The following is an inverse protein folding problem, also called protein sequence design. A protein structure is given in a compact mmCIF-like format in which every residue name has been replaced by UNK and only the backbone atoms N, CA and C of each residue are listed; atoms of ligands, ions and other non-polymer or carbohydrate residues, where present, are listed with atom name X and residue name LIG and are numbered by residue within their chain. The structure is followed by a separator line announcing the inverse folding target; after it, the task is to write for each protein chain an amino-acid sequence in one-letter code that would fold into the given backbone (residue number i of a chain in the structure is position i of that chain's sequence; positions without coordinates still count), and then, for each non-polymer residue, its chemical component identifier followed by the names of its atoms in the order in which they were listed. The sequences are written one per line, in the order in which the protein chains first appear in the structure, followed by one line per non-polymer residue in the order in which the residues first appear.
data_IF_460230607957
#
_entry.id   IF_460230607957
#
_cell.length_a   1.000
_cell.length_b   1.000
_cell.length_c   1.000
_cell.angle_alpha   90.00
_cell.angle_beta   90.00
_cell.angle_gamma   90.00
#
_symmetry.space_group_name_H-M   'P 1'
#
loop_
_entity.id
_entity.type
_entity.pdbx_description
1 polymer ?
#
# COMPACT_ATOMS: atom_id res chain seq x y z
N UNK A 1 -2.29 -6.94 23.83
CA UNK A 1 -0.96 -6.37 23.48
C UNK A 1 -0.89 -7.49 21.95
N UNK A 2 -1.52 -6.91 21.00
CA UNK A 2 -1.30 -7.06 19.23
C UNK A 2 -1.00 -5.72 18.67
N UNK A 3 0.69 -5.38 18.54
CA UNK A 3 0.76 -4.31 18.24
C UNK A 3 1.92 -4.53 16.76
N UNK A 4 0.94 -5.43 15.96
CA UNK A 4 2.12 -5.86 14.65
C UNK A 4 0.98 -5.90 13.75
N UNK A 5 0.61 -4.91 12.76
CA UNK A 5 -0.44 -4.61 11.43
C UNK A 5 -0.69 -3.12 11.43
N UNK A 6 -0.91 -3.24 9.88
CA UNK A 6 -1.06 -1.51 9.87
C UNK A 6 -2.65 -1.50 10.09
N UNK A 7 -3.23 -2.60 10.64
CA UNK A 7 -4.82 -1.85 10.54
C UNK A 7 -4.88 -1.38 12.18
N UNK A 8 -5.47 -0.24 12.60
CA UNK A 8 -6.01 -0.18 13.72
C UNK A 8 -6.94 -1.15 14.15
N UNK A 9 -7.29 -1.64 15.61
CA UNK A 9 -7.79 -2.74 16.12
C UNK A 9 -9.39 -2.52 16.72
N UNK A 10 -10.07 -1.88 15.60
CA UNK A 10 -11.38 -1.76 15.13
C UNK A 10 -11.70 -2.25 13.92
N UNK A 11 -12.14 -3.36 13.86
CA UNK A 11 -12.24 -4.21 12.92
C UNK A 11 -14.00 -3.70 11.88
N UNK A 12 -13.86 -2.58 11.49
CA UNK A 12 -14.60 -2.21 10.06
C UNK A 12 -13.41 -2.89 8.74
N UNK A 13 -13.56 -3.99 8.33
CA UNK A 13 -13.33 -4.07 7.42
C UNK A 13 -14.22 -3.07 6.32
N UNK A 14 -14.26 -1.77 5.81
CA UNK A 14 -14.92 -0.97 5.29
C UNK A 14 -14.37 -2.21 3.74
N UNK A 15 -15.38 -2.84 3.66
CA UNK A 15 -15.77 -3.43 2.23
C UNK A 15 -16.47 -2.24 0.85
N UNK A 16 -15.06 -2.45 0.57
CA UNK A 16 -15.63 -1.16 -0.89
C UNK A 16 -16.76 -1.47 -1.48
N UNK A 17 -17.77 -1.42 -1.44
CA UNK A 17 -18.77 -1.63 -3.08
C UNK A 17 -18.19 -1.34 -4.33
N UNK A 18 -17.21 -0.37 -4.40
CA UNK A 18 -16.09 0.15 -5.49
C UNK A 18 -15.59 -1.65 -5.91
N UNK A 19 -15.03 -2.19 -4.85
CA UNK A 19 -14.14 -3.31 -5.21
C UNK A 19 -15.02 -4.21 -5.41
N UNK A 20 -16.02 -4.69 -5.41
CA UNK A 20 -17.41 -5.90 -5.79
C UNK A 20 -17.54 -5.07 -7.34
N UNK A 21 -18.38 -3.84 -7.33
CA UNK A 21 -19.11 -3.44 -8.24
C UNK A 21 -18.49 -2.51 -9.53
N UNK A 22 -17.18 -1.54 -9.02
CA UNK A 22 -15.97 -0.72 -9.86
C UNK A 22 -15.18 -1.80 -10.69
N UNK A 23 -14.94 -3.47 -10.43
CA UNK A 23 -13.88 -3.82 -10.98
C UNK A 23 -14.22 -4.36 -12.22
N UNK A 24 -15.75 -4.34 -12.60
CA UNK A 24 -15.90 -4.41 -14.27
C UNK A 24 -17.26 -4.07 -14.11
N UNK A 25 -17.60 -2.37 -14.92
CA UNK A 25 -19.03 -2.57 -14.94
C UNK A 25 -19.40 -2.44 -15.98
N UNK A 26 -19.14 -3.53 -17.19
CA UNK A 26 -20.24 -4.35 -17.85
C UNK A 26 -20.63 -5.68 -17.39
N UNK A 27 -19.92 -5.92 -16.39
CA UNK A 27 -20.90 -7.57 -16.13
C UNK A 27 -21.18 -7.24 -15.23
N UNK A 28 -21.20 -6.24 -14.12
CA UNK A 28 -21.77 -5.63 -13.15
C UNK A 28 -23.41 -5.44 -13.72
N UNK A 29 -23.31 -4.38 -15.23
CA UNK A 29 -24.85 -4.52 -15.61
C UNK A 29 -25.35 -4.93 -15.97
N UNK A 30 -24.90 -6.40 -17.35
CA UNK A 30 -25.58 -7.69 -17.55
C UNK A 30 -25.71 -8.47 -16.28
N UNK A 31 -24.99 -8.63 -14.82
CA UNK A 31 -25.70 -9.81 -13.89
C UNK A 31 -26.60 -8.67 -13.54
N UNK A 32 -26.61 -7.88 -13.37
CA UNK A 32 -28.14 -6.58 -12.83
C UNK A 32 -28.82 -6.96 -13.66
N UNK A 33 -28.86 -6.89 -15.01
CA UNK A 33 -30.06 -6.43 -15.96
C UNK A 33 -30.58 -8.35 -16.01
N UNK A 34 -29.83 -8.72 -15.98
CA UNK A 34 -30.01 -10.36 -16.02
C UNK A 34 -30.59 -10.91 -14.67
N UNK A 35 -31.08 -10.25 -13.35
CA UNK A 35 -31.80 -10.45 -12.22
C UNK A 35 -33.05 -9.62 -12.13
N UNK A 36 -33.16 -8.96 -13.44
CA UNK A 36 -34.37 -7.86 -13.26
C UNK A 36 -35.30 -9.22 -13.72
N UNK A 37 -35.11 -10.09 -14.39
CA UNK A 37 -35.88 -11.49 -14.41
C UNK A 37 -36.72 -11.58 -13.31
N UNK A 38 -36.09 -11.82 -12.14
CA UNK A 38 -36.39 -12.30 -10.46
C UNK A 38 -36.60 -13.80 -10.99
N UNK A 39 -36.02 -14.79 -11.85
CA UNK A 39 -36.33 -16.09 -12.08
C UNK A 39 -35.14 -16.24 -10.94
N UNK A 40 -35.51 -17.71 -10.13
CA UNK A 40 -33.82 -18.61 -9.15
C UNK A 40 -32.99 -18.30 -10.26
N UNK A 41 -32.53 -18.85 -10.96
CA UNK A 41 -31.59 -19.11 -11.61
C UNK A 41 -30.75 -17.47 -12.10
N UNK A 42 -31.31 -16.82 -12.18
CA UNK A 42 -30.51 -15.14 -12.42
C UNK A 42 -30.03 -14.55 -11.02
N UNK A 43 -31.29 -14.83 -10.12
CA UNK A 43 -30.74 -14.32 -8.29
C UNK A 43 -29.46 -15.18 -8.18
N UNK A 44 -29.62 -16.26 -8.19
CA UNK A 44 -27.94 -17.08 -7.88
C UNK A 44 -27.51 -16.54 -8.83
N UNK A 45 -27.29 -16.23 -10.03
CA UNK A 45 -25.91 -15.89 -10.35
C UNK A 45 -25.48 -14.36 -10.19
N UNK A 46 -26.69 -13.20 -9.76
CA UNK A 46 -26.59 -12.17 -9.14
C UNK A 46 -25.75 -12.27 -7.70
N UNK A 47 -26.01 -13.10 -6.89
CA UNK A 47 -25.80 -13.12 -5.59
C UNK A 47 -24.19 -13.87 -5.26
N UNK A 48 -23.96 -14.85 -6.67
CA UNK A 48 -22.60 -15.44 -6.78
C UNK A 48 -21.58 -14.59 -7.26
N UNK A 49 -22.16 -13.35 -8.24
CA UNK A 49 -21.30 -12.63 -8.42
C UNK A 49 -20.94 -11.29 -7.96
N UNK A 50 -21.66 -11.05 -6.73
CA UNK A 50 -21.72 -10.03 -5.40
C UNK A 50 -20.68 -10.95 -4.17
N UNK A 51 -21.10 -12.11 -4.06
CA UNK A 51 -20.11 -13.02 -2.83
C UNK A 51 -18.88 -13.23 -3.63
N UNK A 52 -18.78 -13.60 -4.67
CA UNK A 52 -17.30 -13.54 -4.95
C UNK A 52 -16.79 -12.24 -5.38
N UNK A 53 -16.60 -10.82 -5.81
CA UNK A 53 -16.45 -9.63 -5.31
C UNK A 53 -16.12 -9.92 -3.85
N UNK A 54 -17.15 -10.18 -2.95
CA UNK A 54 -16.63 -9.52 -1.74
C UNK A 54 -15.43 -10.33 -1.24
N UNK A 55 -15.69 -11.74 -1.84
CA UNK A 55 -14.38 -12.80 -1.40
C UNK A 55 -13.04 -12.28 -1.77
N UNK A 56 -12.86 -11.82 -2.76
CA UNK A 56 -12.03 -11.44 -3.60
C UNK A 56 -11.65 -9.60 -2.87
N UNK A 57 -12.19 -8.80 -2.56
CA UNK A 57 -12.14 -7.68 -1.77
C UNK A 57 -11.18 -7.68 -0.31
N UNK A 58 -12.09 -9.21 0.64
CA UNK A 58 -11.19 -9.82 1.57
C UNK A 58 -9.89 -10.04 1.38
N UNK A 59 -10.41 -11.21 0.54
CA UNK A 59 -8.67 -11.36 0.21
C UNK A 59 -7.79 -10.42 0.02
N UNK A 60 -7.82 -9.58 -0.79
CA UNK A 60 -6.77 -8.45 -1.22
C UNK A 60 -6.79 -7.26 0.43
N UNK A 61 -7.64 -7.70 0.96
CA UNK A 61 -7.82 -6.87 2.34
C UNK A 61 -6.78 -7.54 3.57
N UNK A 62 -6.76 -8.67 3.55
CA UNK A 62 -5.82 -10.07 4.44
C UNK A 62 -4.67 -10.03 4.00
N UNK A 63 -4.31 -9.67 2.63
CA UNK A 63 -3.05 -9.23 2.35
C UNK A 63 -2.29 -7.79 2.57
N UNK A 64 -3.16 -7.06 2.39
CA UNK A 64 -2.43 -5.73 2.96
C UNK A 64 -2.17 -5.87 4.54
N UNK A 65 -2.82 -6.69 5.17
CA UNK A 65 -2.61 -7.07 6.66
C UNK A 65 -1.38 -7.46 6.88
N UNK A 66 -1.11 -8.64 6.00
CA UNK A 66 -0.06 -9.28 6.71
C UNK A 66 1.29 -8.62 6.19
N UNK A 67 2.23 -8.21 7.35
CA UNK A 67 3.48 -7.28 7.19
C UNK A 67 4.07 -7.89 5.90
N UNK A 68 4.79 -9.17 5.90
CA UNK A 68 5.41 -9.48 5.03
C UNK A 68 5.27 -9.41 3.41
N UNK A 69 4.03 -9.25 2.85
CA UNK A 69 3.63 -9.25 2.00
C UNK A 69 3.81 -7.79 1.83
N UNK A 70 3.26 -6.67 2.68
CA UNK A 70 3.43 -5.34 2.58
C UNK A 70 4.52 -4.79 2.29
N UNK A 71 5.75 -5.53 3.17
CA UNK A 71 7.10 -4.99 3.35
C UNK A 71 7.62 -5.62 1.97
N UNK A 72 7.89 -6.57 1.69
CA UNK A 72 8.94 -7.10 0.75
C UNK A 72 7.76 -7.29 -1.06
N UNK A 73 6.56 -7.54 -0.63
CA UNK A 73 6.05 -7.42 -1.84
C UNK A 73 5.00 -6.37 -2.62
N UNK A 74 5.83 -5.07 -1.63
CA UNK A 74 4.91 -3.86 -1.83
C UNK A 74 5.99 -2.36 -1.97
N UNK A 75 6.47 -2.51 -0.42
CA UNK A 75 7.54 -1.69 -0.21
C UNK A 75 8.61 -1.42 -0.83
N UNK A 76 9.60 -2.30 -0.90
CA UNK A 76 10.71 -2.37 -1.34
C UNK A 76 10.76 -2.75 -2.93
N UNK A 77 9.81 -3.34 -3.48
CA UNK A 77 9.75 -3.04 -5.00
C UNK A 77 9.15 -1.36 -4.83
N UNK A 78 8.66 -0.52 -4.27
CA UNK A 78 8.40 0.44 -4.60
C UNK A 78 9.52 1.41 -4.75
N UNK A 79 10.02 0.92 -3.52
CA UNK A 79 11.98 1.98 -3.18
C UNK A 79 12.51 1.38 -4.69
N UNK A 80 12.82 0.45 -4.65
CA UNK A 80 13.87 -0.15 -6.22
C UNK A 80 13.20 0.69 -7.03
N UNK A 81 11.99 0.35 -7.58
CA UNK A 81 11.66 1.16 -8.67
C UNK A 81 11.59 2.77 -8.27
N UNK A 82 11.98 3.34 -7.32
CA UNK A 82 12.36 4.97 -7.17
C UNK A 82 13.85 5.08 -7.62
N UNK A 83 14.68 3.82 -7.14
CA UNK A 83 15.89 3.86 -7.28
C UNK A 83 16.26 3.57 -9.01
N UNK A 84 15.52 3.21 -9.72
CA UNK A 84 15.89 2.92 -10.71
C UNK A 84 15.24 3.95 -11.90
N UNK A 85 13.87 4.86 -11.19
CA UNK A 85 14.09 5.90 -11.95
C UNK A 85 14.27 7.00 -11.28
N UNK A 86 15.41 7.14 -10.92
CA UNK A 86 16.62 8.25 -10.35
C UNK A 86 15.53 9.51 -9.46
N UNK A 87 14.56 9.04 -8.37
CA UNK A 87 13.95 9.65 -7.49
C UNK A 87 14.61 9.54 -6.57
N UNK A 88 15.31 8.35 -6.27
CA UNK A 88 15.98 8.07 -4.25
C UNK A 88 17.51 7.90 -5.11
N UNK A 89 18.54 8.24 -4.41
CA UNK A 89 20.13 8.25 -4.57
C UNK A 89 20.21 6.71 -3.67
N UNK A 90 21.05 5.96 -4.49
CA UNK A 90 21.26 4.24 -3.55
C UNK A 90 21.32 4.51 -1.85
N UNK A 91 22.21 5.07 -1.14
CA UNK A 91 21.61 5.67 -0.15
C UNK A 91 19.97 5.66 0.31
N UNK A 92 19.78 6.73 -0.10
CA UNK A 92 18.83 6.97 0.29
C UNK A 92 17.76 5.78 0.19
N UNK A 93 17.64 5.26 -1.06
CA UNK A 93 16.75 3.86 -1.10
C UNK A 93 17.46 2.58 -0.32
N UNK A 94 18.41 2.49 0.39
CA UNK A 94 18.86 1.47 1.45
C UNK A 94 18.37 1.62 2.92
N UNK A 95 17.70 3.23 3.09
CA UNK A 95 17.91 3.60 3.96
C UNK A 95 16.32 3.34 4.38
N UNK A 96 15.33 3.62 3.34
CA UNK A 96 14.18 3.83 2.99
C UNK A 96 13.70 2.02 3.31
N UNK A 97 14.42 1.10 2.27
CA UNK A 97 14.44 0.11 2.72
C UNK A 97 14.69 -1.03 4.35
N UNK A 98 15.35 0.00 4.89
CA UNK A 98 15.81 -0.36 5.94
C UNK A 98 14.68 -0.08 6.96
N UNK A 99 13.81 0.92 6.90
CA UNK A 99 13.01 1.49 7.75
C UNK A 99 11.77 0.90 6.96
N UNK A 100 11.52 0.29 5.73
CA UNK A 100 10.63 -0.75 5.47
C UNK A 100 10.01 -1.57 6.42
N UNK A 101 11.56 -2.61 6.53
CA UNK A 101 11.59 -3.73 7.33
C UNK A 101 11.49 -3.42 8.73
N UNK A 102 11.62 -2.44 9.05
CA UNK A 102 11.52 -2.54 11.14
C UNK A 102 10.93 -1.62 11.33
N UNK A 103 10.38 -1.37 12.54
CA UNK A 103 8.73 -0.97 13.24
C UNK A 103 9.52 0.52 13.78
N UNK A 104 10.48 0.86 13.96
CA UNK A 104 11.03 1.65 14.79
C UNK A 104 12.43 1.90 14.61
N UNK A 105 12.82 2.64 13.93
CA UNK A 105 14.16 3.02 13.20
C UNK A 105 14.66 4.60 13.72
N UNK A 106 16.14 3.97 14.19
CA UNK A 106 16.76 5.37 15.06
C UNK A 106 17.79 6.01 14.15
N UNK A 107 18.76 6.62 14.18
CA UNK A 107 19.53 7.48 13.48
C UNK A 107 20.50 6.02 13.57
N UNK A 108 21.13 5.20 14.17
CA UNK A 108 22.19 4.84 14.70
C UNK A 108 21.69 2.83 13.57
N UNK A 109 20.43 3.13 13.50
CA UNK A 109 20.13 1.50 12.74
C UNK A 109 20.59 2.52 10.96
N UNK A 110 20.42 3.39 10.88
CA UNK A 110 20.89 3.83 9.28
C UNK A 110 22.62 4.21 9.08
N UNK A 111 23.17 3.55 9.76
CA UNK A 111 24.39 3.05 9.46
C UNK A 111 24.94 3.10 8.38
N UNK A 112 24.41 1.73 8.02
CA UNK A 112 24.81 1.04 6.76
C UNK A 112 24.44 1.83 5.40
N UNK A 113 23.54 2.68 5.33
CA UNK A 113 23.23 3.83 4.44
C UNK A 113 23.64 4.62 4.63
N UNK A 114 23.84 5.62 5.36
CA UNK A 114 24.55 6.88 5.70
C UNK A 114 26.15 6.43 6.08
N UNK A 115 26.82 6.02 5.66
CA UNK A 115 28.08 6.49 5.68
C UNK A 115 28.54 7.75 6.52
N UNK A 116 29.50 7.53 7.42
CA UNK A 116 30.13 8.39 7.88
C UNK A 116 29.81 9.23 9.50
N UNK A 117 29.87 10.35 9.90
CA UNK A 117 29.80 10.84 11.16
C UNK A 117 28.18 10.95 11.40
N UNK A 118 28.11 11.21 13.16
CA UNK A 118 26.78 11.49 13.29
C UNK A 118 25.97 12.47 12.73
N UNK A 119 26.78 13.55 12.40
CA UNK A 119 26.08 15.06 12.04
C UNK A 119 25.68 14.47 10.91
N UNK A 120 26.70 13.93 9.90
CA UNK A 120 26.36 13.89 8.45
C UNK A 120 25.14 13.10 8.40
N UNK A 121 25.20 11.78 8.79
CA UNK A 121 23.79 11.36 9.02
C UNK A 121 22.60 11.54 9.65
N UNK A 122 22.80 12.50 10.82
CA UNK A 122 21.51 13.46 11.10
C UNK A 122 21.17 14.49 10.14
N UNK A 123 21.95 15.39 8.71
CA UNK A 123 21.41 15.53 8.12
C UNK A 123 20.81 15.08 6.87
N UNK A 124 21.66 13.89 6.63
CA UNK A 124 20.77 12.91 5.44
C UNK A 124 19.51 12.87 5.99
N UNK A 125 19.35 11.95 7.14
CA UNK A 125 17.88 12.26 7.45
C UNK A 125 17.11 12.85 7.85
N UNK A 126 17.80 14.12 7.79
CA UNK A 126 16.61 15.62 7.73
C UNK A 126 16.25 16.16 6.24
N UNK A 127 17.25 15.63 5.39
CA UNK A 127 16.93 15.86 4.07
C UNK A 127 15.66 14.80 3.47
N UNK A 128 15.54 13.82 3.89
CA UNK A 128 14.37 12.83 3.74
C UNK A 128 13.26 12.89 4.77
N UNK A 129 13.20 13.87 5.50
CA UNK A 129 12.18 14.02 6.62
C UNK A 129 11.65 15.59 5.74
N UNK A 130 12.73 16.20 5.51
CA UNK A 130 12.41 17.52 4.67
C UNK A 130 11.28 17.34 3.51
N UNK A 131 11.95 16.39 2.51
CA UNK A 131 10.94 15.78 1.29
C UNK A 131 9.79 15.34 1.58
N UNK A 132 9.68 14.71 2.85
CA UNK A 132 8.35 14.43 3.24
C UNK A 132 8.09 13.10 2.35
N UNK A 133 9.56 12.59 2.48
CA UNK A 133 9.41 10.62 2.29
C UNK A 133 9.68 9.70 3.53
N UNK A 134 9.77 10.56 4.84
CA UNK A 134 10.24 10.03 5.78
C UNK A 134 9.02 10.73 6.60
N UNK A 135 8.63 10.36 8.31
CA UNK A 135 7.94 11.11 9.23
C UNK A 135 8.11 10.28 10.49
N UNK A 136 8.74 11.32 11.67
CA UNK A 136 8.77 10.66 13.06
C UNK A 136 7.54 10.13 13.45
N UNK A 137 7.58 8.80 14.26
CA UNK A 137 6.46 8.11 14.32
C UNK A 137 6.04 8.97 15.60
N UNK A 138 6.41 9.87 16.13
CA UNK A 138 5.56 10.64 17.19
C UNK A 138 6.22 11.84 17.10
N UNK A 139 5.11 13.05 17.43
CA UNK A 139 6.42 14.14 17.55
C UNK A 139 7.22 13.84 18.46
N UNK A 140 8.23 15.04 18.12
CA UNK A 140 9.65 14.66 19.43
C UNK A 140 10.65 13.39 18.93
N UNK A 141 10.07 12.45 19.16
CA UNK A 141 10.56 11.02 18.75
C UNK A 141 11.86 10.90 17.70
N UNK A 142 12.72 10.84 17.62
CA UNK A 142 13.95 10.58 17.03
C UNK A 142 13.92 8.71 16.51
N UNK A 143 12.80 8.60 15.97
CA UNK A 143 12.27 7.61 15.20
C UNK A 143 11.33 7.62 14.02
N UNK A 144 11.57 7.22 12.83
CA UNK A 144 11.55 7.24 11.89
C UNK A 144 10.43 6.20 11.29
N UNK A 145 9.94 6.26 10.55
CA UNK A 145 8.39 5.74 9.37
C UNK A 145 8.60 5.99 7.99
N UNK A 146 8.34 5.21 7.36
CA UNK A 146 8.03 5.89 5.67
C UNK A 146 6.84 6.40 6.00
N UNK A 147 6.57 7.69 5.09
CA UNK A 147 5.48 8.54 4.83
C UNK A 147 4.26 7.55 3.49
N UNK A 148 3.87 7.09 3.54
CA UNK A 148 2.68 6.46 2.22
C UNK A 148 2.39 7.43 1.45
N UNK A 149 1.49 8.38 1.84
CA UNK A 149 1.20 9.48 1.45
C UNK A 149 0.50 10.28 2.26
N UNK A 150 0.40 11.49 1.68
CA UNK A 150 1.49 11.86 0.20
C UNK A 150 2.68 12.28 0.34
N UNK A 151 3.60 11.66 -0.41
CA UNK A 151 4.46 11.48 -0.22
C UNK A 151 5.53 11.06 -1.64
N UNK A 152 6.39 11.04 -2.31
CA UNK A 152 7.25 10.47 -3.13
C UNK A 152 6.99 8.70 -3.83
N UNK A 153 7.09 8.42 -2.53
CA UNK A 153 6.82 6.85 -3.00
C UNK A 153 5.21 6.47 -3.04
N UNK A 154 3.77 7.26 -3.48
CA UNK A 154 2.74 7.54 -3.50
C UNK A 154 2.72 7.09 -4.51
N UNK A 155 3.10 7.71 -5.61
CA UNK A 155 2.70 7.31 -7.34
C UNK A 155 3.73 5.67 -7.40
N UNK A 156 4.85 5.47 -6.72
CA UNK A 156 5.30 4.11 -6.79
C UNK A 156 4.75 3.27 -6.47
N UNK A 157 4.01 3.22 -5.14
CA UNK A 157 3.55 2.52 -4.42
C UNK A 157 1.90 1.91 -4.77
N UNK A 158 1.23 3.05 -5.48
CA UNK A 158 0.23 2.83 -6.73
C UNK A 158 0.17 2.23 -7.96
N UNK A 159 1.75 2.29 -8.54
CA UNK A 159 2.29 1.19 -10.01
C UNK A 159 2.03 0.32 -9.27
N UNK A 160 2.78 -0.17 -7.71
CA UNK A 160 3.09 -1.50 -7.44
C UNK A 160 1.42 -2.41 -7.01
N UNK A 161 0.72 -2.01 -6.40
CA UNK A 161 -0.66 -2.58 -6.08
C UNK A 161 -1.04 -2.40 -7.55
N UNK A 162 -1.09 -1.65 -8.75
CA UNK A 162 -1.52 -1.53 -9.55
C UNK A 162 -1.06 -3.27 -11.03
N UNK A 163 0.26 -3.29 -10.13
CA UNK A 163 1.24 -4.76 -10.95
C UNK A 163 0.26 -5.98 -10.24
N UNK A 164 0.13 -5.45 -9.08
CA UNK A 164 -0.36 -6.53 -8.04
C UNK A 164 -1.84 -7.18 -8.37
N UNK A 165 -2.90 -6.28 -9.01
CA UNK A 165 -4.32 -6.02 -9.50
C UNK A 165 -5.23 -5.90 -8.12
N UNK A 166 -4.33 -4.61 -7.42
CA UNK A 166 -5.32 -4.27 -6.21
C UNK A 166 -6.36 -3.40 -6.50
N UNK A 167 -5.56 -2.45 -7.68
CA UNK A 167 -6.50 -1.29 -7.87
C UNK A 167 -7.76 -1.94 -8.86
N UNK A 168 -9.13 -1.35 -8.66
CA UNK A 168 -10.00 -1.59 -9.57
C UNK A 168 -9.93 -1.32 -10.89
N UNK A 169 -10.24 -1.78 -11.94
CA UNK A 169 -9.88 -1.56 -13.13
C UNK A 169 -10.41 0.01 -13.85
N UNK A 170 -11.68 0.06 -12.83
CA UNK A 170 -12.51 1.57 -13.30
C UNK A 170 -11.26 2.77 -12.77
N UNK A 171 -9.64 2.71 -12.39
CA UNK A 171 -8.82 3.65 -12.33
C UNK A 171 -7.89 3.85 -13.73
N UNK A 172 -8.20 2.83 -14.19
CA UNK A 172 -7.63 2.19 -15.65
C UNK A 172 -8.52 2.83 -16.87
N UNK A 173 -9.29 3.34 -16.92
CA UNK A 173 -10.03 3.34 -17.70
C UNK A 173 -10.49 4.84 -17.90
N UNK A 174 -8.96 5.47 -17.56
CA UNK A 174 -8.74 6.39 -18.40
C UNK A 174 -8.51 7.03 -19.67
N UNK A 175 -8.67 6.23 -20.65
CA UNK A 175 -8.01 6.89 -22.64
C UNK A 175 -9.37 7.77 -22.87
#
# INVERSE_FOLDING_TARGET
MRRQGFSDTAGYWALNPTAVFGENRALYYERLEDADSLEPESLIRWSTYVLEGLLTDLSRLAKLGDKDFVTEGLLVPAIARGLASSRFMADEALALTIIARKVDVKAADLSSAFTGSAATRSQDIRKLLDRGVIEPIAKGKRSYRLRLAPSELTPLLVRELDQLGFLPRILRDSE
#
